data_IF_103288818717
#
_entry.id   IF_103288818717
#
_cell.length_a   1.000
_cell.length_b   1.000
_cell.length_c   1.000
_cell.angle_alpha   90.00
_cell.angle_beta   90.00
_cell.angle_gamma   90.00
#
_symmetry.space_group_name_H-M   'P 1'
#
loop_
_entity.id
_entity.type
_entity.pdbx_description
1 polymer ?
#
# COMPACT_ATOMS: atom_id res chain seq x y z
N UNK A 1 -13.89 -0.67 -13.96
CA UNK A 1 -13.68 -1.62 -15.37
C UNK A 1 -12.21 -2.55 -14.78
N UNK A 2 -12.28 -4.03 -14.20
CA UNK A 2 -11.23 -4.64 -14.01
C UNK A 2 -10.53 -4.67 -15.98
N UNK A 3 -9.58 -4.19 -15.58
CA UNK A 3 -8.59 -4.56 -17.24
C UNK A 3 -7.86 -5.87 -17.07
N UNK A 4 -8.23 -7.37 -18.14
CA UNK A 4 -7.75 -8.18 -18.25
C UNK A 4 -6.37 -8.30 -18.12
N UNK A 5 -5.36 -8.11 -16.77
CA UNK A 5 -4.44 -8.42 -16.76
C UNK A 5 -3.83 -9.65 -15.84
N UNK A 6 -2.85 -10.45 -16.43
CA UNK A 6 -2.50 -11.84 -16.59
C UNK A 6 -1.94 -12.12 -14.89
N UNK A 7 -1.71 -10.89 -13.92
CA UNK A 7 -2.01 -11.27 -12.46
C UNK A 7 -1.91 -9.30 -11.95
N UNK A 8 -2.99 -9.26 -10.99
CA UNK A 8 -3.08 -8.33 -10.13
C UNK A 8 -1.58 -8.04 -9.38
N UNK A 9 -1.33 -6.74 -9.68
CA UNK A 9 -0.36 -6.59 -8.42
C UNK A 9 -0.71 -5.07 -7.94
N UNK A 10 -0.08 -4.96 -6.53
CA UNK A 10 -0.64 -4.26 -5.81
C UNK A 10 0.64 -3.25 -5.30
N UNK A 11 1.12 -2.04 -5.12
CA UNK A 11 1.75 -1.30 -4.11
C UNK A 11 1.24 -1.01 -3.33
N UNK A 12 1.64 -0.98 -1.95
CA UNK A 12 1.06 -0.71 -0.48
C UNK A 12 2.52 0.22 -0.59
N UNK A 13 2.33 1.37 0.14
CA UNK A 13 2.97 2.34 1.04
C UNK A 13 2.43 2.55 2.09
N UNK A 14 3.56 2.81 3.34
CA UNK A 14 3.25 3.54 4.36
C UNK A 14 4.08 4.31 4.99
N UNK A 15 3.27 5.80 5.49
CA UNK A 15 3.57 7.08 5.78
C UNK A 15 3.48 6.73 7.33
N UNK A 16 4.31 7.35 7.89
CA UNK A 16 4.40 8.01 9.46
C UNK A 16 4.94 9.61 9.27
N UNK A 17 3.74 10.15 9.74
CA UNK A 17 3.83 11.63 9.84
C UNK A 17 4.09 12.10 8.35
N UNK A 18 3.41 11.83 7.42
CA UNK A 18 3.72 11.94 5.88
C UNK A 18 5.58 11.40 5.42
N UNK A 19 6.03 11.06 6.31
CA UNK A 19 7.24 10.06 5.55
C UNK A 19 7.27 8.86 5.26
N UNK A 20 7.26 8.20 3.67
CA UNK A 20 7.66 6.98 3.80
C UNK A 20 8.33 5.99 4.51
N UNK A 21 7.70 5.09 5.33
CA UNK A 21 8.38 4.37 6.12
C UNK A 21 8.79 3.00 5.44
N UNK A 22 7.31 2.45 4.43
CA UNK A 22 7.37 1.01 4.11
C UNK A 22 6.80 0.96 2.51
N UNK A 23 7.31 0.37 1.91
CA UNK A 23 6.52 0.06 0.35
C UNK A 23 6.81 -1.18 0.10
N UNK A 24 5.71 -2.36 -0.06
CA UNK A 24 5.54 -3.50 -0.43
C UNK A 24 4.74 -3.77 -1.86
N UNK A 25 5.00 -4.40 -2.63
CA UNK A 25 4.83 -4.99 -3.36
C UNK A 25 3.92 -6.42 -3.59
N UNK A 26 2.63 -6.36 -3.54
CA UNK A 26 1.65 -8.02 -3.30
C UNK A 26 0.73 -7.82 -4.46
N UNK A 27 0.78 -9.53 -4.77
CA UNK A 27 -0.22 -10.24 -5.51
C UNK A 27 -1.19 -10.91 -5.46
N UNK A 28 -1.59 -10.63 -4.14
CA UNK A 28 -2.96 -10.43 -3.57
C UNK A 28 -3.72 -9.32 -3.19
N UNK A 29 -5.18 -9.59 -3.14
CA UNK A 29 -5.97 -8.19 -3.24
C UNK A 29 -5.91 -7.98 -1.26
N UNK A 30 -5.19 -8.56 -0.43
CA UNK A 30 -4.84 -8.44 0.77
C UNK A 30 -3.68 -8.38 1.57
N UNK A 31 -3.52 -7.42 2.36
CA UNK A 31 -1.92 -7.50 2.84
C UNK A 31 -2.87 -6.69 4.49
N UNK A 32 -1.71 -7.09 4.99
CA UNK A 32 -1.60 -7.17 6.80
C UNK A 32 -0.92 -5.92 7.10
N UNK A 33 -0.70 -4.93 7.95
CA UNK A 33 0.16 -4.18 8.53
C UNK A 33 0.66 -4.41 9.83
N UNK A 34 1.40 -5.84 10.43
CA UNK A 34 1.37 -6.39 11.20
C UNK A 34 1.55 -5.43 12.38
N UNK A 35 1.37 -6.16 13.58
CA UNK A 35 2.30 -4.85 14.76
C UNK A 35 3.26 -4.76 14.80
N UNK A 36 4.06 -6.36 14.95
CA UNK A 36 5.02 -6.31 14.32
C UNK A 36 6.09 -5.21 12.94
N UNK A 37 5.40 -5.01 11.86
CA UNK A 37 5.67 -3.94 10.86
C UNK A 37 5.23 -2.87 11.67
N UNK A 38 3.93 -2.34 12.69
CA UNK A 38 3.84 -1.02 12.96
C UNK A 38 5.28 -0.63 14.18
N UNK A 39 5.88 -1.57 14.74
CA UNK A 39 7.00 -1.09 15.59
C UNK A 39 7.55 -1.15 15.13
N UNK A 40 8.68 -1.54 13.69
CA UNK A 40 9.40 -1.22 12.89
C UNK A 40 9.47 -0.08 12.29
N UNK A 41 8.37 0.43 11.57
CA UNK A 41 8.06 1.70 11.05
C UNK A 41 7.77 2.67 11.75
N UNK A 42 7.70 2.57 12.73
CA UNK A 42 7.45 3.77 14.20
C UNK A 42 6.32 4.46 14.53
N UNK A 43 6.28 5.74 15.47
CA UNK A 43 4.94 5.80 15.69
C UNK A 43 5.08 7.22 14.75
N UNK A 44 3.38 7.91 15.48
CA UNK A 44 3.06 8.91 14.48
C UNK A 44 1.80 8.61 13.68
N UNK A 45 1.07 9.06 13.22
CA UNK A 45 0.32 9.33 12.31
C UNK A 45 0.30 8.47 11.00
N UNK A 46 -0.46 7.38 10.94
CA UNK A 46 -0.32 6.44 9.90
C UNK A 46 -0.99 6.56 8.75
N UNK A 47 -0.88 6.99 7.60
CA UNK A 47 -1.33 6.83 6.42
C UNK A 47 -0.52 5.64 5.37
N UNK A 48 -1.46 5.00 5.16
CA UNK A 48 -1.72 3.94 3.48
C UNK A 48 -1.83 4.07 2.66
N UNK A 49 -1.12 3.97 1.81
CA UNK A 49 -2.15 4.27 -0.05
C UNK A 49 -1.54 2.51 -0.95
N UNK A 50 -2.97 2.38 -1.35
CA UNK A 50 -2.93 1.26 -2.05
C UNK A 50 -3.19 1.73 -3.49
N UNK A 51 -2.22 1.05 -4.45
CA UNK A 51 -2.03 1.13 -6.25
C UNK A 51 -2.33 0.05 -6.35
N UNK A 52 -3.34 0.25 -7.84
CA UNK A 52 -3.22 -1.21 -8.79
C UNK A 52 -1.77 -1.26 -9.61
N UNK A 53 -0.84 -1.99 -9.27
CA UNK A 53 0.04 -1.64 -11.04
C UNK A 53 -0.27 -2.77 -12.02
N UNK A 54 -0.04 -2.08 -12.75
CA UNK A 54 -0.17 -2.67 -14.12
C UNK A 54 0.78 -3.27 -15.02
N UNK A 55 0.99 -3.73 -16.08
CA UNK A 55 2.48 -4.42 -16.84
C UNK A 55 2.63 -3.16 -17.55
N UNK A 56 1.47 -2.67 -18.10
CA UNK A 56 1.20 -2.16 -19.49
C UNK A 56 1.38 -0.62 -19.30
N UNK A 57 0.56 -0.22 -18.40
CA UNK A 57 0.54 1.15 -17.93
C UNK A 57 0.96 1.62 -16.61
N UNK A 58 1.58 0.99 -15.87
CA UNK A 58 1.96 1.08 -15.09
C UNK A 58 1.19 1.32 -13.40
N UNK A 59 1.52 2.28 -12.11
CA UNK A 59 0.72 2.20 -11.24
C UNK A 59 -0.70 3.30 -11.55
N UNK A 60 -1.78 2.45 -11.04
CA UNK A 60 -2.82 3.33 -11.60
C UNK A 60 -3.39 4.36 -10.76
N UNK A 61 -4.44 4.66 -10.15
CA UNK A 61 -5.30 5.35 -9.02
C UNK A 61 -4.43 4.72 -7.57
N UNK A 62 -4.24 5.95 -6.68
CA UNK A 62 -4.21 5.98 -5.86
C UNK A 62 -5.19 5.43 -4.72
N UNK A 63 -5.41 4.55 -3.77
CA UNK A 63 -6.29 4.55 -2.62
C UNK A 63 -5.96 4.71 -1.75
N UNK A 64 -5.87 5.76 -0.62
CA UNK A 64 -5.54 5.96 0.65
C UNK A 64 -6.31 5.69 2.02
N UNK A 65 -5.95 5.90 3.30
CA UNK A 65 -6.34 5.45 4.39
C UNK A 65 -5.81 5.82 6.07
N UNK A 66 -5.89 6.70 6.29
CA UNK A 66 -5.48 7.30 7.70
C UNK A 66 -6.02 6.21 8.72
N UNK A 67 -4.93 5.36 9.08
CA UNK A 67 -5.62 5.59 10.47
C UNK A 67 -5.78 6.03 11.73
N UNK A 68 -6.95 6.14 12.26
CA UNK A 68 -7.05 7.09 13.73
C UNK A 68 -6.81 5.84 14.81
N UNK A 69 -6.26 6.96 15.80
CA UNK A 69 -5.30 5.73 16.87
C UNK A 69 -6.63 5.45 17.83
#
# INVERSE_FOLDING_TARGET
MPLSEAFERYRVRVFKDGVQVRQATVSQPSWTYSAFMQVLDGSGETHIEVTQVSETYGEGLVSGLTLVA
#
